data_IF_252254629004
#
_entry.id   IF_252254629004
#
_cell.length_a   1.000
_cell.length_b   1.000
_cell.length_c   1.000
_cell.angle_alpha   90.00
_cell.angle_beta   90.00
_cell.angle_gamma   90.00
#
_symmetry.space_group_name_H-M   'P 1'
#
loop_
_entity.id
_entity.type
_entity.pdbx_description
1 polymer ?
#
# COMPACT_ATOMS: atom_id res chain seq x y z
N UNK A 1 5.64 -15.22 11.20
CA UNK A 1 4.08 -15.00 10.06
C UNK A 1 3.15 -13.76 10.36
N UNK A 2 2.33 -14.27 11.68
CA UNK A 2 1.21 -12.99 12.22
C UNK A 2 1.75 -12.16 12.30
N UNK A 3 2.81 -11.68 13.53
CA UNK A 3 2.94 -10.54 13.44
C UNK A 3 3.42 -9.53 12.01
N UNK A 4 4.02 -10.37 11.25
CA UNK A 4 4.84 -9.83 9.49
C UNK A 4 3.12 -9.20 8.75
N UNK A 5 2.20 -9.54 9.41
CA UNK A 5 0.83 -9.58 8.69
C UNK A 5 -0.36 -8.20 9.15
N UNK A 6 0.42 -8.16 10.50
CA UNK A 6 -0.38 -7.16 11.43
C UNK A 6 -0.07 -5.95 11.14
N UNK A 7 1.61 -5.48 11.23
CA UNK A 7 2.24 -4.76 10.47
C UNK A 7 2.04 -3.89 9.30
N UNK A 8 1.87 -5.26 8.59
CA UNK A 8 1.59 -4.44 7.29
C UNK A 8 -0.22 -3.97 7.21
N UNK A 9 -0.70 -4.46 8.25
CA UNK A 9 -2.41 -3.83 8.17
C UNK A 9 -2.32 -2.81 8.45
N UNK A 10 -1.65 -2.26 10.22
CA UNK A 10 -1.42 -1.12 10.20
C UNK A 10 -0.92 -0.15 9.63
N UNK A 11 -0.15 -0.22 8.86
CA UNK A 11 0.81 0.59 7.43
C UNK A 11 -0.05 0.84 6.57
N UNK A 12 -0.95 -0.34 6.07
CA UNK A 12 -2.03 0.29 5.06
C UNK A 12 -3.12 0.75 5.33
N UNK A 13 -3.44 0.98 7.06
CA UNK A 13 -4.45 1.28 7.88
C UNK A 13 -4.21 3.50 7.67
N UNK A 14 -2.81 3.27 8.28
CA UNK A 14 -2.25 4.90 8.28
C UNK A 14 -2.10 5.24 7.06
N UNK A 15 -1.66 4.47 5.55
CA UNK A 15 -1.45 4.99 4.47
C UNK A 15 -2.68 5.36 4.06
N UNK A 16 -3.89 5.05 4.01
CA UNK A 16 -5.41 5.24 4.07
C UNK A 16 -6.18 6.03 4.99
N UNK A 17 -5.36 6.04 5.69
CA UNK A 17 -6.03 7.78 6.62
C UNK A 17 -5.46 8.42 6.17
N UNK A 18 -3.76 8.48 5.74
CA UNK A 18 -3.38 9.37 4.92
C UNK A 18 -4.00 9.77 3.75
N UNK A 19 -4.35 8.97 2.67
CA UNK A 19 -5.08 9.54 1.64
C UNK A 19 -6.47 9.87 1.30
N UNK A 20 -6.97 9.58 2.97
CA UNK A 20 -8.28 10.10 3.01
C UNK A 20 -8.06 11.61 3.76
N UNK A 21 -7.14 11.63 4.29
CA UNK A 21 -6.65 13.21 4.75
C UNK A 21 -5.97 14.12 3.62
N UNK A 22 -5.64 13.70 2.19
CA UNK A 22 -5.28 14.20 1.56
C UNK A 22 -5.91 14.64 0.37
N UNK A 23 -7.25 13.89 0.41
CA UNK A 23 -8.02 14.30 -0.42
C UNK A 23 -9.30 15.26 0.49
N UNK A 24 -9.52 14.75 1.37
CA UNK A 24 -10.44 16.36 2.26
C UNK A 24 -10.08 17.48 1.54
N UNK A 25 -10.93 18.13 1.59
CA UNK A 25 -10.50 19.79 1.22
C UNK A 25 -10.11 20.44 2.08
N UNK A 26 -9.14 20.83 2.85
CA UNK A 26 -7.90 21.45 3.58
C UNK A 26 -7.54 22.65 3.28
N UNK A 27 -7.22 23.63 4.10
CA UNK A 27 -6.45 25.21 4.01
C UNK A 27 -5.64 24.85 2.91
N UNK A 28 -5.32 25.82 2.20
CA UNK A 28 -4.41 25.91 1.83
C UNK A 28 -2.68 25.44 2.65
N UNK A 29 -2.93 26.48 3.78
CA UNK A 29 -1.47 26.34 4.26
C UNK A 29 -0.91 25.06 4.65
N UNK A 30 -2.43 24.16 5.34
CA UNK A 30 -2.15 23.18 6.19
C UNK A 30 -1.43 22.02 4.83
N UNK A 31 -2.48 22.17 3.74
CA UNK A 31 -2.46 21.22 2.33
C UNK A 31 -0.70 20.99 2.14
N UNK A 32 0.05 22.40 2.09
CA UNK A 32 1.58 22.55 2.27
C UNK A 32 2.21 21.91 3.12
N UNK A 33 1.94 22.38 3.98
CA UNK A 33 2.87 21.91 5.13
C UNK A 33 3.24 20.34 5.32
N UNK A 34 1.17 20.23 5.36
CA UNK A 34 1.34 18.52 5.27
C UNK A 34 1.84 17.27 3.77
N UNK A 35 1.94 18.13 2.33
CA UNK A 35 2.81 17.59 1.36
C UNK A 35 3.74 17.39 1.57
N UNK A 36 4.60 18.61 2.44
CA UNK A 36 6.02 18.06 2.76
C UNK A 36 6.24 17.56 3.58
N UNK A 37 5.71 17.49 4.67
CA UNK A 37 5.84 16.30 5.69
C UNK A 37 5.75 15.07 5.50
N UNK A 38 4.70 14.64 4.53
CA UNK A 38 4.34 13.38 3.65
C UNK A 38 5.19 13.18 2.61
N UNK A 39 5.92 13.75 1.94
CA UNK A 39 6.67 13.62 0.81
C UNK A 39 7.82 12.91 1.39
N UNK A 40 8.51 14.10 2.70
CA UNK A 40 9.73 13.33 3.62
C UNK A 40 9.79 11.63 4.10
N UNK A 41 8.27 11.65 4.70
CA UNK A 41 8.14 10.06 4.91
C UNK A 41 7.43 9.18 3.70
N UNK A 42 7.50 9.50 2.65
CA UNK A 42 6.99 8.81 1.62
C UNK A 42 8.32 8.01 1.35
N UNK A 43 9.46 9.04 1.51
CA UNK A 43 10.43 8.59 0.72
C UNK A 43 11.28 6.91 1.69
N UNK A 44 11.02 7.49 2.78
CA UNK A 44 11.78 5.63 3.64
C UNK A 44 10.56 5.02 3.52
N UNK A 45 9.12 5.35 3.08
CA UNK A 45 8.08 4.30 2.81
C UNK A 45 8.65 3.22 0.82
N UNK A 46 9.26 3.76 0.50
CA UNK A 46 9.88 3.10 -0.61
C UNK A 46 9.97 1.61 -0.32
N UNK A 47 10.37 1.22 1.25
CA UNK A 47 10.68 -0.31 1.69
C UNK A 47 9.72 -0.97 1.62
N UNK A 48 8.27 -0.57 1.56
CA UNK A 48 7.17 -1.36 1.40
C UNK A 48 7.11 -2.37 0.48
N UNK A 49 7.63 -1.35 -0.87
CA UNK A 49 7.22 -1.94 -1.95
C UNK A 49 7.95 -3.35 -2.68
N UNK A 50 9.35 -3.03 -1.75
CA UNK A 50 10.24 -4.47 -2.22
C UNK A 50 9.68 -5.55 -1.13
N UNK A 51 9.36 -5.01 0.11
CA UNK A 51 9.23 -5.78 1.22
C UNK A 51 7.45 -6.41 0.80
N UNK A 52 6.77 -6.09 0.22
CA UNK A 52 5.42 -6.98 -0.20
C UNK A 52 5.62 -7.43 -1.60
N UNK A 53 6.73 -7.34 -1.98
CA UNK A 53 7.23 -8.49 -2.98
C UNK A 53 7.88 -9.88 -3.05
N UNK A 54 8.68 -9.36 -1.72
CA UNK A 54 9.15 -10.32 -1.15
C UNK A 54 8.10 -11.37 -0.44
N UNK A 55 7.07 -11.08 0.44
CA UNK A 55 5.93 -11.59 0.66
C UNK A 55 5.31 -11.97 -0.38
N UNK A 56 5.10 -11.24 -1.40
CA UNK A 56 4.04 -12.09 -2.46
C UNK A 56 5.35 -13.41 -3.19
N UNK A 57 6.12 -13.31 -3.03
CA UNK A 57 7.35 -14.60 -3.24
C UNK A 57 7.14 -15.25 -2.55
N UNK A 58 7.44 -15.09 -0.90
CA UNK A 58 6.87 -16.09 0.02
C UNK A 58 5.42 -17.23 -0.22
N UNK A 59 4.86 -16.29 -0.82
CA UNK A 59 3.40 -16.44 -0.54
C UNK A 59 3.62 -17.77 -1.66
N UNK A 60 3.85 -16.76 -2.72
CA UNK A 60 3.96 -18.02 -4.25
C UNK A 60 4.76 -19.31 -4.10
N UNK A 61 6.13 -19.19 -3.07
CA UNK A 61 7.04 -20.53 -3.21
C UNK A 61 6.31 -21.21 -1.97
N UNK A 62 5.30 -20.99 -0.86
CA UNK A 62 4.68 -21.77 -0.47
C UNK A 62 3.62 -22.21 -0.94
N UNK A 63 2.86 -21.79 -1.89
CA UNK A 63 1.64 -22.50 -2.84
C UNK A 63 2.48 -23.35 -3.75
N UNK A 64 3.39 -23.10 -4.16
CA UNK A 64 4.30 -24.10 -5.49
C UNK A 64 4.93 -25.30 -4.70
N UNK A 65 5.45 -25.30 -3.32
CA UNK A 65 6.21 -26.30 -2.84
C UNK A 65 4.74 -27.28 -2.04
N UNK A 66 3.47 -27.00 -1.90
CA UNK A 66 2.75 -27.41 -1.39
C UNK A 66 2.18 -28.55 -1.94
N UNK A 67 2.06 -29.53 -1.32
CA UNK A 67 1.27 -31.22 -1.83
C UNK A 67 0.16 -30.59 -2.28
N UNK A 68 -0.44 -29.98 -3.53
CA UNK A 68 -2.08 -30.07 -3.79
C UNK A 68 -1.98 -31.56 -3.68
N UNK A 69 -2.96 -31.54 -2.85
CA UNK A 69 -4.03 -33.11 -3.23
C UNK A 69 -4.53 -33.51 -4.48
N UNK A 70 -4.12 -33.79 -5.44
CA UNK A 70 -4.19 -34.01 -6.76
C UNK A 70 -4.95 -35.91 -7.12
N UNK A 71 -4.73 -36.64 -6.00
CA UNK A 71 -5.64 -37.42 -6.49
C UNK A 71 -6.61 -38.18 -5.11
N UNK A 72 -7.46 -39.07 -5.82
CA UNK A 72 -9.01 -39.31 -5.02
C UNK A 72 -8.75 -39.89 -3.68
N UNK A 73 -7.64 -39.67 -2.90
CA UNK A 73 -7.24 -39.99 -1.81
C UNK A 73 -7.75 -39.25 -0.86
N UNK A 74 -7.89 -37.73 -0.57
CA UNK A 74 -7.11 -37.05 0.23
C UNK A 74 -8.88 -37.09 0.98
N UNK A 75 -8.49 -36.70 2.28
CA UNK A 75 -9.27 -36.73 3.19
C UNK A 75 -10.41 -35.46 3.33
N UNK A 76 -12.11 -35.52 3.26
CA UNK A 76 -12.74 -33.99 3.36
C UNK A 76 -12.27 -33.12 4.59
N UNK A 77 -11.48 -33.81 5.73
CA UNK A 77 -11.18 -32.56 6.14
C UNK A 77 -9.35 -31.95 5.85
N UNK A 78 -8.90 -32.45 4.68
CA UNK A 78 -7.52 -32.10 4.00
C UNK A 78 -8.20 -31.03 3.25
N UNK A 79 -9.45 -30.81 2.35
CA UNK A 79 -9.89 -30.24 1.87
C UNK A 79 -10.10 -28.78 2.29
N UNK A 80 -10.91 -28.99 3.70
CA UNK A 80 -11.14 -28.16 4.74
C UNK A 80 -9.87 -26.98 4.57
N UNK A 81 -9.03 -27.81 5.29
CA UNK A 81 -7.66 -27.29 5.36
C UNK A 81 -7.02 -26.55 4.69
N UNK A 82 -7.30 -27.17 3.40
CA UNK A 82 -6.49 -26.60 2.28
C UNK A 82 -6.91 -25.30 1.85
N UNK A 83 -8.35 -25.48 1.45
CA UNK A 83 -9.48 -24.00 1.46
C UNK A 83 -8.86 -23.01 2.47
N UNK A 84 -9.36 -23.14 3.66
CA UNK A 84 -8.91 -22.14 4.80
C UNK A 84 -7.42 -21.82 4.54
N UNK A 85 -6.60 -22.51 4.67
CA UNK A 85 -4.96 -21.54 4.20
C UNK A 85 -4.94 -20.74 2.59
N UNK A 86 -5.59 -21.47 1.81
CA UNK A 86 -6.02 -20.57 0.36
C UNK A 86 -6.66 -19.44 0.62
N UNK A 87 -7.40 -19.51 1.47
CA UNK A 87 -8.30 -18.02 1.65
C UNK A 87 -7.18 -17.33 2.43
N UNK A 88 -6.78 -17.52 3.10
CA UNK A 88 -5.81 -17.04 4.07
C UNK A 88 -4.63 -16.67 3.28
N UNK A 89 -3.81 -17.15 2.03
CA UNK A 89 -3.13 -16.39 1.37
C UNK A 89 -3.73 -15.58 0.05
N UNK A 90 -4.59 -15.73 -0.39
CA UNK A 90 -5.71 -14.44 -1.47
C UNK A 90 -6.17 -13.27 -0.41
N UNK A 91 -6.15 -13.52 0.59
CA UNK A 91 -6.22 -12.42 1.75
C UNK A 91 -5.19 -11.37 1.85
N UNK A 92 -3.96 -11.98 1.78
CA UNK A 92 -2.73 -11.51 2.06
C UNK A 92 -2.02 -11.11 1.17
N UNK A 93 -2.49 -11.61 -0.47
CA UNK A 93 -2.37 -11.11 -1.52
C UNK A 93 -2.86 -9.45 -2.01
N UNK A 94 -4.42 -9.66 -1.80
CA UNK A 94 -4.85 -8.19 -1.76
C UNK A 94 -4.80 -7.48 -1.11
N UNK A 95 -4.05 -7.69 0.37
CA UNK A 95 -3.41 -6.69 1.18
C UNK A 95 -2.31 -6.09 0.30
N UNK A 96 -1.56 -6.92 -0.13
CA UNK A 96 0.12 -6.24 -0.56
C UNK A 96 -0.07 -5.70 -1.36
N UNK A 97 -1.24 -6.04 -2.23
CA UNK A 97 -1.83 -5.09 -3.76
C UNK A 97 -2.18 -3.66 -3.51
N UNK A 98 -3.22 -3.76 -2.06
CA UNK A 98 -3.99 -2.78 -1.75
C UNK A 98 -2.66 -1.35 -0.84
N UNK A 99 -1.75 -1.72 -0.30
CA UNK A 99 -0.50 -1.39 -0.01
C UNK A 99 0.32 -0.36 -0.95
N UNK A 100 0.45 -1.46 -2.09
CA UNK A 100 1.23 -0.66 -3.20
C UNK A 100 0.46 0.25 -4.09
N UNK A 101 -0.83 0.04 -3.78
CA UNK A 101 -1.54 1.07 -4.55
C UNK A 101 -2.16 2.52 -4.28
N UNK A 102 -1.98 2.04 -2.98
CA UNK A 102 -2.73 3.37 -1.68
C UNK A 102 -1.49 3.96 -1.67
N UNK A 103 0.11 3.65 -1.58
CA UNK A 103 1.30 4.17 -2.04
C UNK A 103 1.76 4.84 -2.84
N UNK A 104 1.44 4.49 -4.65
CA UNK A 104 1.17 5.35 -5.60
C UNK A 104 0.44 6.14 -5.39
N UNK A 105 -0.70 5.74 -5.39
CA UNK A 105 -1.71 6.96 -5.03
C UNK A 105 -1.45 8.39 -3.56
N UNK A 106 -1.04 8.40 -3.29
CA UNK A 106 -0.44 9.33 -2.06
C UNK A 106 0.95 10.04 -2.98
N UNK A 107 1.93 8.99 -3.15
CA UNK A 107 2.78 9.58 -4.36
C UNK A 107 2.23 11.04 -5.26
N UNK A 108 1.32 10.02 -6.50
CA UNK A 108 0.68 11.05 -6.97
C UNK A 108 0.16 11.92 -7.19
N UNK A 109 -0.41 12.41 -5.35
CA UNK A 109 -1.59 13.20 -4.81
C UNK A 109 -0.07 14.27 -4.43
N UNK A 110 0.82 13.71 -4.18
CA UNK A 110 1.76 14.55 -3.20
C UNK A 110 2.52 15.40 -4.84
N UNK A 111 2.66 14.96 -5.76
CA UNK A 111 3.60 15.07 -6.87
C UNK A 111 2.51 16.05 -7.71
N UNK A 112 1.40 16.34 -7.64
CA UNK A 112 0.11 16.96 -8.36
C UNK A 112 0.08 18.11 -7.10
N UNK A 113 -0.11 18.35 -6.34
CA UNK A 113 -0.05 19.00 -5.31
C UNK A 113 1.26 20.14 -5.18
N UNK A 114 2.65 19.35 -5.59
CA UNK A 114 3.35 20.11 -5.40
C UNK A 114 4.08 21.02 -6.94
N UNK A 115 3.45 20.41 -8.02
CA UNK A 115 3.59 20.89 -9.03
C UNK A 115 2.31 22.14 -9.08
N UNK A 116 1.15 21.68 -8.51
CA UNK A 116 0.36 23.26 -8.14
C UNK A 116 0.73 24.61 -7.21
N UNK A 117 1.64 24.09 -6.58
CA UNK A 117 1.80 25.21 -5.67
C UNK A 117 3.38 26.14 -6.54
N UNK A 118 4.41 25.30 -7.38
CA UNK A 118 5.17 25.88 -8.21
C UNK A 118 4.76 26.71 -8.92
N UNK A 119 3.40 26.11 -9.75
CA UNK A 119 2.80 27.14 -10.91
C UNK A 119 2.25 28.08 -10.28
N UNK A 120 1.73 28.25 -8.95
CA UNK A 120 0.79 29.61 -8.23
C UNK A 120 2.06 30.93 -7.60
N UNK A 121 3.25 29.94 -7.57
CA UNK A 121 4.43 30.59 -7.41
C UNK A 121 4.81 31.48 -8.78
N UNK A 122 4.93 30.82 -9.44
CA UNK A 122 5.60 31.60 -10.84
C UNK A 122 4.50 32.18 -11.40
N UNK A 123 2.85 31.89 -10.99
CA UNK A 123 1.93 33.21 -11.51
C UNK A 123 2.06 34.39 -10.43
N UNK A 124 2.20 34.34 -8.69
CA UNK A 124 2.88 35.31 -8.22
C UNK A 124 3.70 36.42 -8.91
N UNK A 125 5.06 35.69 -8.92
CA UNK A 125 5.90 36.48 -9.75
C UNK A 125 5.96 37.03 -11.00
N UNK A 126 5.40 36.39 -11.95
CA UNK A 126 4.85 37.15 -13.02
C UNK A 126 4.31 38.67 -12.49
N UNK A 127 2.92 38.45 -11.74
CA UNK A 127 2.29 39.23 -11.10
C UNK A 127 3.09 40.62 -10.84
N UNK A 128 3.64 40.20 -9.68
CA UNK A 128 4.36 41.15 -8.77
C UNK A 128 5.30 42.43 -9.72
N UNK A 129 5.85 41.94 -11.05
CA UNK A 129 6.53 42.34 -12.05
C UNK A 129 6.07 43.01 -12.98
#
# INVERSE_FOLDING_TARGET
MALQWMILTYVVAIEAAVAILLTLPSPKLLRNRLTSLISLILQPALFIVPFAGFQLLDIYWKAEHRLMCTSDVCTAAERDRYEKTTYKAQRNVILCISACLLYWAIYRICKFQKDIQSMEEVEKRIKSK
#
